data_IF_360357941496
#
_entry.id   IF_360357941496
#
_cell.length_a   1.000
_cell.length_b   1.000
_cell.length_c   1.000
_cell.angle_alpha   90.00
_cell.angle_beta   90.00
_cell.angle_gamma   90.00
#
_symmetry.space_group_name_H-M   'P 1'
#
loop_
_entity.id
_entity.type
_entity.pdbx_description
1 polymer ?
#
# COMPACT_ATOMS: atom_id res chain seq x y z
N UNK A 1 -12.73 -34.09 -65.78
CA UNK A 1 -11.70 -34.74 -64.75
C UNK A 1 -12.06 -34.27 -63.48
N UNK A 2 -12.67 -34.33 -62.47
CA UNK A 2 -12.58 -34.68 -61.11
C UNK A 2 -11.72 -33.94 -60.29
N UNK A 3 -12.73 -32.79 -59.63
CA UNK A 3 -11.77 -32.04 -58.92
C UNK A 3 -11.93 -32.58 -57.19
N UNK A 4 -10.84 -32.01 -56.63
CA UNK A 4 -11.07 -32.84 -55.00
C UNK A 4 -10.98 -31.77 -54.42
N UNK A 5 -11.93 -31.33 -53.30
CA UNK A 5 -12.54 -30.25 -52.43
C UNK A 5 -11.62 -30.99 -51.36
N UNK A 6 -10.22 -30.01 -50.95
CA UNK A 6 -9.87 -29.81 -49.43
C UNK A 6 -10.53 -29.89 -48.58
N UNK A 7 -10.72 -30.38 -47.64
CA UNK A 7 -11.60 -29.48 -46.35
C UNK A 7 -10.45 -28.89 -45.37
N UNK A 8 -10.23 -28.05 -45.28
CA UNK A 8 -9.61 -27.50 -43.84
C UNK A 8 -10.35 -27.55 -42.64
N UNK A 9 -9.99 -28.39 -41.79
CA UNK A 9 -10.40 -28.41 -40.59
C UNK A 9 -9.60 -27.18 -39.75
N UNK A 10 -9.68 -26.36 -39.93
CA UNK A 10 -9.18 -25.41 -38.72
C UNK A 10 -9.16 -26.11 -37.19
N UNK A 11 -7.96 -25.64 -36.06
CA UNK A 11 -7.82 -26.22 -35.19
C UNK A 11 -9.02 -26.15 -33.89
N UNK A 12 -9.77 -26.61 -33.33
CA UNK A 12 -10.31 -26.35 -32.64
C UNK A 12 -10.07 -25.88 -31.17
N UNK A 13 -9.89 -24.23 -31.16
CA UNK A 13 -9.51 -23.64 -29.51
C UNK A 13 -10.20 -24.05 -29.01
N UNK A 14 -10.07 -25.21 -28.03
CA UNK A 14 -10.21 -25.82 -27.02
C UNK A 14 -10.15 -24.69 -25.72
N UNK A 15 -11.12 -24.29 -26.25
CA UNK A 15 -11.40 -23.32 -24.07
C UNK A 15 -11.05 -23.92 -23.00
N UNK A 16 -9.99 -23.76 -22.67
CA UNK A 16 -9.43 -23.86 -20.88
C UNK A 16 -10.07 -23.21 -20.02
N UNK A 17 -11.45 -23.32 -19.86
CA UNK A 17 -12.07 -22.69 -18.70
C UNK A 17 -11.70 -23.40 -17.52
N UNK A 18 -10.54 -22.28 -16.77
CA UNK A 18 -9.80 -22.59 -15.92
C UNK A 18 -10.62 -23.35 -14.78
N UNK A 19 -11.43 -24.33 -14.26
CA UNK A 19 -11.98 -25.28 -13.12
C UNK A 19 -11.06 -24.95 -11.93
N UNK A 20 -10.88 -24.18 -11.34
CA UNK A 20 -10.26 -23.96 -10.05
C UNK A 20 -10.97 -24.85 -8.70
N UNK A 21 -11.32 -25.71 -8.82
CA UNK A 21 -11.80 -26.78 -7.76
C UNK A 21 -11.31 -26.88 -6.78
N UNK A 22 -11.67 -26.91 -5.42
CA UNK A 22 -10.86 -26.80 -4.36
C UNK A 22 -11.41 -28.40 -3.93
N UNK A 23 -10.20 -29.29 -3.37
CA UNK A 23 -10.85 -30.43 -2.49
C UNK A 23 -12.09 -30.52 -1.72
N UNK A 24 -12.99 -31.79 -2.32
CA UNK A 24 -14.45 -31.97 -1.77
C UNK A 24 -14.88 -31.56 -0.36
N UNK A 25 -15.14 -30.77 0.23
CA UNK A 25 -15.26 -30.12 1.78
C UNK A 25 -14.64 -29.16 2.11
N UNK A 26 -13.02 -28.52 1.54
CA UNK A 26 -12.33 -27.32 1.96
C UNK A 26 -13.00 -26.06 1.34
N UNK A 27 -13.06 -24.96 2.67
CA UNK A 27 -13.66 -23.85 2.46
C UNK A 27 -12.80 -23.36 1.49
N UNK A 28 -13.23 -22.39 0.90
CA UNK A 28 -12.16 -21.74 -0.42
C UNK A 28 -12.16 -20.55 -0.20
N UNK A 29 -11.82 -19.29 -0.18
CA UNK A 29 -11.48 -17.81 -0.49
C UNK A 29 -11.28 -17.84 -1.21
N UNK A 30 -11.89 -16.44 -1.96
CA UNK A 30 -11.62 -15.99 -3.30
C UNK A 30 -11.37 -14.15 -2.78
N UNK A 31 -10.04 -13.73 -3.11
CA UNK A 31 -9.32 -12.86 -2.74
C UNK A 31 -9.60 -11.85 -3.96
N UNK A 32 -10.82 -10.89 -4.21
CA UNK A 32 -10.69 -9.95 -5.15
C UNK A 32 -9.55 -8.33 -4.65
N UNK A 33 -8.28 -8.37 -5.84
CA UNK A 33 -7.81 -7.52 -5.67
C UNK A 33 -6.43 -8.15 -5.80
N UNK A 34 -5.43 -7.80 -6.02
CA UNK A 34 -3.86 -8.16 -6.09
C UNK A 34 -2.98 -7.01 -5.84
N UNK A 35 -3.28 -5.86 -4.99
CA UNK A 35 -2.70 -5.35 -4.47
C UNK A 35 -1.99 -5.46 -2.83
N UNK A 36 -1.02 -4.99 -2.04
CA UNK A 36 -0.32 -5.08 -1.06
C UNK A 36 -1.42 -5.73 0.13
N UNK A 37 -2.68 -5.08 -0.03
CA UNK A 37 -3.41 -5.68 1.28
C UNK A 37 -4.31 -6.78 0.95
N UNK A 38 -4.64 -7.28 -0.55
CA UNK A 38 -5.06 -8.78 -0.62
C UNK A 38 -4.27 -9.33 -1.04
N UNK A 39 -2.89 -9.44 -1.43
CA UNK A 39 -1.87 -10.27 -1.44
C UNK A 39 -1.34 -11.01 -0.09
N UNK A 40 -1.35 -9.73 0.81
CA UNK A 40 -0.84 -9.84 2.27
C UNK A 40 -1.87 -10.76 3.31
N UNK A 41 -3.26 -10.45 2.47
CA UNK A 41 -4.33 -10.98 3.14
C UNK A 41 -4.02 -13.08 2.68
N UNK A 42 -4.28 -13.14 1.24
CA UNK A 42 -4.05 -14.10 0.69
C UNK A 42 -2.65 -15.07 1.03
N UNK A 43 -1.34 -14.56 1.15
CA UNK A 43 -0.54 -15.17 1.88
C UNK A 43 -0.82 -16.02 3.14
N UNK A 44 -0.85 -14.87 4.44
CA UNK A 44 -1.85 -14.90 5.62
C UNK A 44 -2.52 -16.19 5.62
N UNK A 45 -3.47 -16.06 5.04
CA UNK A 45 -4.37 -17.50 4.98
C UNK A 45 -3.86 -18.83 4.25
N UNK A 46 -2.76 -18.29 3.42
CA UNK A 46 -2.37 -19.83 2.58
C UNK A 46 -1.41 -20.48 3.73
N UNK A 47 -0.90 -19.57 4.68
CA UNK A 47 0.33 -20.11 5.62
C UNK A 47 -0.64 -20.88 6.45
N UNK A 48 -1.72 -20.44 7.04
CA UNK A 48 -2.51 -21.07 7.83
C UNK A 48 -3.26 -22.10 7.44
N UNK A 49 -2.89 -22.37 6.25
CA UNK A 49 -3.23 -24.48 5.68
C UNK A 49 -4.97 -23.71 4.70
N UNK A 50 -5.32 -22.79 4.48
CA UNK A 50 -6.72 -22.38 4.09
C UNK A 50 -7.04 -22.41 2.43
N UNK A 51 -7.37 -23.01 1.73
CA UNK A 51 -7.57 -23.22 0.52
C UNK A 51 -7.80 -21.15 -0.11
N UNK A 52 -6.87 -20.56 -1.05
CA UNK A 52 -7.12 -18.90 -1.53
C UNK A 52 -6.79 -19.31 -2.93
N UNK A 53 -7.61 -18.33 -3.59
CA UNK A 53 -7.40 -17.75 -4.99
C UNK A 53 -7.48 -16.32 -4.78
N UNK A 54 -6.33 -15.40 -5.77
CA UNK A 54 -6.52 -14.20 -5.75
C UNK A 54 -6.64 -13.80 -7.39
N UNK A 55 -7.71 -13.13 -7.50
CA UNK A 55 -8.28 -12.56 -8.76
C UNK A 55 -7.57 -10.92 -9.01
N UNK A 56 -7.29 -10.40 -9.90
CA UNK A 56 -6.80 -9.61 -10.32
C UNK A 56 -5.74 -9.41 -11.61
N UNK A 57 -6.83 -8.26 -12.66
CA UNK A 57 -6.19 -8.24 -13.79
C UNK A 57 -4.81 -8.00 -13.84
N UNK A 58 -3.96 -7.07 -13.11
CA UNK A 58 -2.57 -6.99 -12.69
C UNK A 58 -2.09 -6.93 -11.79
N UNK A 59 -1.94 -7.86 -11.01
CA UNK A 59 -1.15 -7.83 -9.69
C UNK A 59 -0.28 -6.94 -9.63
N UNK A 60 -0.04 -6.71 -8.21
CA UNK A 60 0.98 -5.26 -7.91
C UNK A 60 0.84 -3.96 -8.83
N UNK A 61 0.25 -3.90 -9.82
CA UNK A 61 0.27 -2.92 -10.72
C UNK A 61 -0.54 -1.26 -9.97
N UNK A 62 -1.04 -1.49 -9.30
CA UNK A 62 -2.58 -0.53 -8.97
C UNK A 62 -1.32 0.51 -7.83
N UNK A 63 -2.28 1.12 -6.68
CA UNK A 63 -1.97 1.89 -5.83
C UNK A 63 -0.54 1.44 -5.00
N UNK A 64 0.00 0.33 -5.21
CA UNK A 64 0.59 -0.45 -4.07
C UNK A 64 1.97 -0.02 -5.23
N UNK A 65 1.71 -0.12 -6.61
CA UNK A 65 2.95 0.26 -7.30
C UNK A 65 3.53 1.71 -7.53
N UNK A 66 2.50 2.29 -6.93
CA UNK A 66 3.16 3.89 -6.93
C UNK A 66 3.53 4.83 -5.34
N UNK A 67 2.94 3.53 -4.83
CA UNK A 67 3.21 3.61 -3.05
C UNK A 67 4.77 4.13 -2.96
N UNK A 68 5.34 5.27 -2.47
CA UNK A 68 6.19 5.43 -1.61
C UNK A 68 7.02 4.61 -0.65
N UNK A 69 5.59 3.88 0.27
CA UNK A 69 6.08 2.82 1.00
C UNK A 69 6.75 3.43 2.61
N UNK A 70 6.14 4.72 2.92
CA UNK A 70 6.46 4.99 4.36
C UNK A 70 5.23 3.90 5.53
N UNK A 71 6.36 3.77 6.20
CA UNK A 71 5.78 2.87 7.67
C UNK A 71 5.61 4.04 8.68
N UNK A 72 5.44 5.45 8.59
CA UNK A 72 5.19 6.67 9.83
C UNK A 72 4.08 7.27 10.13
N UNK A 73 3.48 6.11 11.01
CA UNK A 73 2.21 6.81 12.01
C UNK A 73 2.72 7.90 12.62
N UNK A 74 3.91 8.13 12.81
CA UNK A 74 4.06 9.29 14.09
C UNK A 74 4.36 10.71 13.16
N UNK A 75 5.20 11.21 12.08
CA UNK A 75 5.18 12.03 11.22
C UNK A 75 4.12 12.13 9.78
N UNK A 76 3.19 11.46 9.94
CA UNK A 76 2.14 11.61 9.18
C UNK A 76 0.90 11.48 10.05
N UNK A 77 0.73 12.40 11.66
CA UNK A 77 -0.33 12.29 12.12
C UNK A 77 -0.72 13.43 11.85
N UNK A 78 -2.16 13.72 12.06
CA UNK A 78 -2.95 14.98 11.74
C UNK A 78 -4.05 15.46 13.28
N UNK A 79 -4.40 16.58 13.86
CA UNK A 79 -5.19 16.77 14.75
C UNK A 79 -6.84 15.84 14.54
N UNK A 80 -6.93 15.22 14.14
CA UNK A 80 -8.58 15.16 13.84
C UNK A 80 -8.00 13.16 13.67
N UNK A 81 -6.65 12.72 13.33
CA UNK A 81 -7.08 11.05 12.94
C UNK A 81 -5.98 10.88 13.84
N UNK A 82 -6.48 10.75 15.13
CA UNK A 82 -6.20 9.77 16.28
C UNK A 82 -6.56 7.95 16.17
N UNK A 83 -7.55 8.07 15.85
CA UNK A 83 -7.98 6.88 15.35
C UNK A 83 -7.08 5.78 14.26
N UNK A 84 -6.51 6.70 13.00
CA UNK A 84 -5.97 6.44 11.96
C UNK A 84 -4.26 6.02 12.51
N UNK A 85 -3.92 6.89 13.99
CA UNK A 85 -2.58 6.66 14.32
C UNK A 85 -2.54 5.44 15.20
N UNK A 86 -3.56 5.29 16.21
CA UNK A 86 -3.52 4.32 16.85
C UNK A 86 -3.90 2.86 15.85
N UNK A 87 -4.20 3.23 14.60
CA UNK A 87 -3.89 1.62 13.60
C UNK A 87 -3.00 1.67 13.02
N UNK A 88 -2.34 2.79 12.53
CA UNK A 88 -0.87 2.66 12.25
C UNK A 88 0.25 1.90 12.67
N UNK A 89 0.23 2.94 14.11
CA UNK A 89 1.71 2.90 15.44
C UNK A 89 1.49 1.15 15.79
N UNK A 90 -0.13 0.55 15.88
CA UNK A 90 -0.26 -0.95 15.77
C UNK A 90 0.40 -1.72 14.81
N UNK A 91 0.22 -1.02 13.32
CA UNK A 91 0.57 -1.79 12.69
C UNK A 91 1.85 -1.94 12.34
N UNK A 92 2.86 -0.54 12.87
CA UNK A 92 4.04 -0.41 12.19
C UNK A 92 4.53 -1.48 13.72
N UNK A 93 4.03 -1.96 14.63
CA UNK A 93 4.85 -2.80 15.20
C UNK A 93 4.77 -4.29 14.94
N UNK A 94 3.57 -4.67 14.03
CA UNK A 94 4.11 -6.01 13.52
C UNK A 94 4.81 -6.06 12.31
N UNK A 95 5.51 -5.03 11.57
CA UNK A 95 5.65 -5.17 10.70
C UNK A 95 7.00 -5.37 10.84
N UNK A 96 8.14 -5.64 11.85
CA UNK A 96 9.27 -6.62 11.90
C UNK A 96 9.08 -7.92 11.18
N UNK A 97 8.35 -8.41 12.43
CA UNK A 97 7.76 -9.73 12.24
C UNK A 97 7.37 -10.13 10.89
N UNK A 98 6.32 -9.78 10.28
CA UNK A 98 5.39 -9.52 9.34
C UNK A 98 7.04 -9.61 8.06
N UNK A 99 8.06 -8.92 7.75
CA UNK A 99 8.53 -8.91 7.16
C UNK A 99 10.01 -9.52 7.27
N UNK A 100 10.16 -10.21 8.01
CA UNK A 100 10.81 -11.37 8.31
C UNK A 100 10.22 -12.55 7.97
N UNK A 101 9.17 -13.05 8.35
CA UNK A 101 8.35 -13.75 7.39
C UNK A 101 8.00 -13.78 6.38
N UNK A 102 7.76 -12.98 5.64
CA UNK A 102 7.75 -12.50 4.01
C UNK A 102 8.88 -12.78 3.44
N UNK A 103 10.01 -12.18 3.75
CA UNK A 103 11.48 -12.53 3.32
C UNK A 103 11.91 -13.81 3.44
N UNK A 104 11.47 -14.58 4.28
CA UNK A 104 11.49 -16.02 4.66
C UNK A 104 10.91 -16.65 3.79
N UNK A 105 9.94 -17.07 3.46
CA UNK A 105 8.68 -17.63 2.62
C UNK A 105 9.03 -16.88 0.93
N UNK A 106 9.22 -16.23 0.94
CA UNK A 106 9.70 -15.47 -0.62
C UNK A 106 11.22 -15.77 -0.80
N UNK A 107 12.05 -16.00 0.22
CA UNK A 107 13.51 -16.23 0.02
C UNK A 107 14.54 -15.25 -0.67
N UNK A 108 14.01 -14.36 0.42
CA UNK A 108 15.21 -12.94 0.07
C UNK A 108 15.76 -13.19 1.70
N UNK A 109 17.05 -12.29 1.78
CA UNK A 109 17.64 -11.77 3.00
C UNK A 109 16.81 -11.44 3.45
N UNK A 110 17.16 -11.85 4.92
CA UNK A 110 15.98 -11.47 6.44
C UNK A 110 16.56 -10.58 6.77
N UNK A 111 18.43 -10.09 6.92
CA UNK A 111 19.27 -9.54 7.35
C UNK A 111 19.68 -10.29 8.45
N UNK A 112 20.10 -9.96 10.01
CA UNK A 112 20.30 -10.29 11.28
C UNK A 112 19.41 -11.05 11.85
N UNK A 113 17.70 -10.72 11.58
CA UNK A 113 17.16 -11.32 11.95
C UNK A 113 16.06 -10.50 13.41
N UNK A 114 17.22 -9.65 13.54
CA UNK A 114 16.45 -8.65 14.96
C UNK A 114 14.88 -8.18 14.89
N UNK A 115 14.33 -7.82 15.48
CA UNK A 115 13.19 -7.17 15.28
C UNK A 115 13.71 -5.96 16.61
N UNK A 116 14.80 -5.49 17.21
CA UNK A 116 15.11 -4.30 17.93
C UNK A 116 15.52 -3.59 16.92
N UNK A 117 14.98 -1.99 17.46
CA UNK A 117 15.82 -0.70 16.65
C UNK A 117 17.29 -0.24 16.50
N UNK A 118 17.26 0.19 15.20
CA UNK A 118 16.86 0.04 14.26
C UNK A 118 17.22 -0.64 13.32
N UNK A 119 15.79 -1.43 13.10
CA UNK A 119 15.87 -2.43 12.28
C UNK A 119 15.27 -2.74 10.56
N UNK A 120 16.34 -3.84 10.32
CA UNK A 120 15.93 -3.66 8.85
C UNK A 120 15.85 -5.45 7.95
N UNK A 121 15.32 -5.47 7.20
CA UNK A 121 15.08 -6.39 6.56
C UNK A 121 15.15 -5.94 4.84
N UNK A 122 17.01 -6.33 4.33
CA UNK A 122 17.54 -5.97 3.00
C UNK A 122 16.70 -6.47 2.06
N UNK A 123 16.12 -7.56 1.85
CA UNK A 123 15.53 -8.47 0.83
C UNK A 123 14.10 -7.63 0.50
N UNK A 124 13.70 -6.94 1.79
CA UNK A 124 12.31 -5.78 1.34
C UNK A 124 13.01 -4.44 1.15
N UNK A 125 13.82 -3.91 1.69
CA UNK A 125 14.34 -2.50 1.80
C UNK A 125 13.41 -1.81 2.88
N UNK A 126 13.60 -3.03 4.21
CA UNK A 126 12.86 -2.44 5.18
C UNK A 126 13.94 -1.50 5.89
N UNK A 127 13.71 -0.53 6.49
CA UNK A 127 14.67 0.35 7.38
C UNK A 127 13.89 1.09 8.12
N UNK A 128 14.48 1.68 9.34
CA UNK A 128 13.86 2.09 10.78
C UNK A 128 14.48 3.43 11.13
N UNK A 129 15.44 3.79 9.98
CA UNK A 129 16.11 5.36 10.58
C UNK A 129 15.41 6.50 10.43
N UNK A 130 13.88 6.42 10.69
CA UNK A 130 13.23 7.64 11.35
C UNK A 130 12.59 8.24 10.20
N UNK A 131 11.72 9.45 10.37
CA UNK A 131 11.60 10.50 9.24
C UNK A 131 11.72 11.90 10.13
N UNK A 132 12.38 12.77 9.33
CA UNK A 132 12.49 14.08 9.14
C UNK A 132 11.98 14.90 8.59
N UNK A 133 10.81 16.00 9.27
CA UNK A 133 10.46 16.66 8.57
C UNK A 133 11.03 17.91 9.02
N UNK A 134 11.14 18.72 7.84
CA UNK A 134 12.07 20.29 7.63
C UNK A 134 10.82 21.26 7.49
N UNK A 135 11.54 22.55 8.25
CA UNK A 135 10.56 23.85 8.40
C UNK A 135 12.09 25.04 7.87
N UNK A 136 11.58 25.89 7.06
CA UNK A 136 12.20 26.63 6.31
C UNK A 136 11.87 28.45 6.52
N UNK A 137 10.79 28.59 7.18
CA UNK A 137 10.39 29.65 8.00
C UNK A 137 9.84 29.47 9.60
N UNK A 138 9.96 31.02 10.33
CA UNK A 138 9.98 30.82 11.58
C UNK A 138 8.34 30.51 11.69
N UNK A 139 7.23 30.72 10.70
CA UNK A 139 5.76 30.00 11.11
C UNK A 139 5.79 28.81 10.88
N UNK A 140 6.63 27.96 9.66
CA UNK A 140 7.05 26.31 9.57
C UNK A 140 7.36 25.94 10.81
N UNK A 141 8.67 26.51 11.59
CA UNK A 141 8.89 26.54 12.86
C UNK A 141 8.36 25.85 14.09
N UNK A 142 7.24 26.81 14.26
CA UNK A 142 6.16 27.34 15.14
C UNK A 142 4.99 25.92 15.26
N UNK A 143 4.50 25.74 13.15
CA UNK A 143 3.91 24.60 13.06
C UNK A 143 4.25 23.24 13.72
N UNK A 144 5.63 23.13 13.23
CA UNK A 144 5.69 22.00 13.94
C UNK A 144 6.29 21.77 15.49
N UNK A 145 6.93 22.97 15.92
CA UNK A 145 6.38 23.19 18.07
C UNK A 145 5.27 22.85 18.39
N UNK A 146 3.98 22.93 17.62
CA UNK A 146 2.70 23.12 17.53
C UNK A 146 2.42 21.52 17.86
N UNK A 147 2.36 21.17 16.43
CA UNK A 147 2.76 19.32 16.24
C UNK A 147 3.21 18.50 17.10
N UNK A 148 4.64 18.74 17.47
CA UNK A 148 5.45 18.25 18.70
C UNK A 148 4.96 17.92 19.99
N UNK A 149 3.98 19.78 19.94
CA UNK A 149 3.46 19.19 21.23
C UNK A 149 2.00 18.47 21.41
N UNK A 150 1.83 18.56 20.43
CA UNK A 150 0.20 17.42 19.82
C UNK A 150 0.82 15.93 20.17
N UNK A 151 1.95 15.71 19.77
CA UNK A 151 2.40 14.50 19.71
C UNK A 151 2.93 13.84 20.88
N UNK A 152 4.06 14.72 21.48
CA UNK A 152 4.22 14.39 22.90
C UNK A 152 2.95 14.42 23.99
N UNK A 153 1.74 15.10 24.07
CA UNK A 153 0.41 14.32 24.60
C UNK A 153 0.22 13.25 24.52
N UNK A 154 -0.14 12.42 23.02
CA UNK A 154 -0.36 11.60 22.51
C UNK A 154 0.81 10.22 22.99
N UNK A 155 2.13 10.91 23.77
CA UNK A 155 2.93 9.97 24.21
C UNK A 155 3.95 9.38 22.62
N UNK A 156 3.91 10.28 22.40
CA UNK A 156 4.67 9.95 20.73
C UNK A 156 6.30 10.39 20.91
N UNK A 157 7.05 9.57 20.35
CA UNK A 157 8.50 10.29 20.88
C UNK A 157 8.90 10.78 19.73
N UNK A 158 9.49 12.18 19.58
CA UNK A 158 9.75 12.97 18.70
C UNK A 158 10.93 13.95 19.07
N UNK A 159 12.14 14.32 18.42
CA UNK A 159 12.85 15.57 18.37
C UNK A 159 12.81 16.34 17.52
N UNK A 160 12.83 17.28 18.52
CA UNK A 160 13.18 19.02 18.25
C UNK A 160 14.65 18.95 17.35
N UNK A 161 14.65 19.74 16.33
CA UNK A 161 16.12 19.42 15.85
C UNK A 161 16.39 20.92 15.34
N UNK A 162 17.39 21.63 15.41
CA UNK A 162 17.71 22.85 14.99
C UNK A 162 18.13 22.79 13.56
N UNK A 163 18.28 23.22 12.55
CA UNK A 163 18.80 23.57 10.82
C UNK A 163 20.30 23.02 10.79
N UNK A 164 21.16 23.34 12.16
CA UNK A 164 22.59 22.55 11.59
C UNK A 164 22.33 21.51 12.28
N UNK A 165 21.57 20.79 12.99
CA UNK A 165 21.52 19.34 13.58
C UNK A 165 20.79 18.66 12.03
N UNK A 166 19.74 18.95 11.51
CA UNK A 166 19.16 18.30 10.69
C UNK A 166 20.03 18.39 9.42
N UNK A 167 20.82 19.66 9.42
CA UNK A 167 22.24 19.05 8.01
C UNK A 167 23.31 18.08 8.74
N UNK A 168 23.36 18.29 9.91
CA UNK A 168 24.57 16.95 10.55
C UNK A 168 24.24 15.60 10.22
N UNK A 169 22.49 14.99 10.31
CA UNK A 169 21.94 14.18 9.97
C UNK A 169 21.59 13.84 8.85
N UNK A 170 21.50 15.23 7.79
CA UNK A 170 21.38 14.77 6.18
C UNK A 170 22.10 16.17 5.26
N UNK A 171 23.25 15.69 4.94
CA UNK A 171 24.08 16.60 4.75
C UNK A 171 23.73 17.75 3.24
N UNK A 172 22.69 16.63 2.31
CA UNK A 172 22.43 16.70 1.52
C UNK A 172 21.17 18.02 1.45
N UNK A 173 20.42 18.13 2.94
CA UNK A 173 19.53 19.47 2.82
C UNK A 173 19.71 21.04 2.52
N UNK A 174 18.89 21.47 1.70
CA UNK A 174 19.01 22.73 1.55
C UNK A 174 19.39 23.62 2.70
N UNK A 175 20.81 24.49 2.12
CA UNK A 175 21.08 25.73 3.69
C UNK A 175 19.83 26.45 4.30
N UNK A 176 19.04 26.61 3.30
CA UNK A 176 17.87 27.31 4.00
C UNK A 176 16.86 27.00 4.86
N UNK A 177 16.89 25.42 5.24
CA UNK A 177 16.04 24.46 6.26
C UNK A 177 16.50 25.36 7.73
N UNK A 178 15.86 25.68 8.54
CA UNK A 178 16.19 26.67 9.75
C UNK A 178 16.00 25.60 10.81
N UNK A 179 14.97 24.34 11.17
CA UNK A 179 15.08 23.81 11.91
C UNK A 179 14.14 22.08 11.26
N UNK A 180 13.81 21.19 12.29
CA UNK A 180 12.67 19.95 12.63
C UNK A 180 12.65 18.93 12.85
N UNK A 181 11.63 18.44 12.73
CA UNK A 181 11.49 17.64 14.06
C UNK A 181 11.52 16.01 13.12
N UNK A 182 11.88 15.75 14.17
CA UNK A 182 12.64 13.90 13.62
C UNK A 182 11.55 12.71 14.89
N UNK A 183 11.23 11.74 14.08
CA UNK A 183 10.15 10.93 14.35
C UNK A 183 11.13 9.51 14.29
N UNK A 184 11.91 9.13 15.14
CA UNK A 184 12.68 8.25 15.17
C UNK A 184 12.41 7.07 15.15
N UNK A 185 10.93 6.54 15.51
CA UNK A 185 10.42 5.05 15.19
C UNK A 185 9.52 5.12 14.05
N UNK A 186 9.42 5.72 13.66
CA UNK A 186 9.08 5.82 12.32
C UNK A 186 10.18 5.16 11.04
N UNK A 187 9.84 4.19 10.17
CA UNK A 187 10.39 3.25 9.31
C UNK A 187 10.14 3.80 7.66
N UNK A 188 10.26 2.84 6.89
CA UNK A 188 10.22 2.54 5.26
C UNK A 188 10.27 1.38 4.92
N UNK A 189 9.62 1.39 3.87
CA UNK A 189 10.03 -0.24 2.86
C UNK A 189 9.94 0.08 1.38
N UNK A 190 10.30 -1.24 0.33
CA UNK A 190 9.98 -0.60 -0.77
C UNK A 190 8.83 -1.53 -0.96
N UNK A 191 7.49 -1.09 -1.14
CA UNK A 191 6.61 -1.82 -1.74
C UNK A 191 6.40 -2.34 -3.27
N UNK A 192 7.00 -2.17 -3.54
CA UNK A 192 7.39 -2.97 -5.09
C UNK A 192 8.35 -4.79 -4.64
N UNK A 193 9.13 -4.28 -3.92
CA UNK A 193 9.91 -5.03 -3.33
C UNK A 193 8.79 -6.58 -2.34
N UNK A 194 8.29 -5.79 -1.72
CA UNK A 194 7.03 -6.35 -0.04
C UNK A 194 5.87 -6.86 -1.42
N UNK A 195 5.54 -6.31 -2.32
CA UNK A 195 4.34 -6.98 -3.48
C UNK A 195 5.25 -8.42 -4.43
N UNK A 196 6.65 -8.12 -4.80
CA UNK A 196 6.95 -8.65 -5.62
C UNK A 196 7.32 -10.13 -4.81
N UNK A 197 7.68 -10.10 -3.45
CA UNK A 197 7.95 -11.30 -2.33
C UNK A 197 6.54 -11.62 -2.16
N UNK A 198 5.34 -10.94 -2.03
CA UNK A 198 3.74 -11.85 -1.51
C UNK A 198 3.82 -12.63 -3.03
N UNK A 199 4.12 -12.06 -3.95
CA UNK A 199 3.82 -12.86 -5.04
C UNK A 199 4.60 -14.35 -5.62
N UNK A 200 5.71 -14.08 -4.99
CA UNK A 200 6.51 -15.11 -4.71
C UNK A 200 6.10 -16.31 -4.14
N UNK A 201 6.09 -15.91 -2.54
CA UNK A 201 5.73 -16.64 -1.27
C UNK A 201 4.40 -17.03 -1.71
N UNK A 202 3.32 -16.57 -2.40
CA UNK A 202 2.25 -16.94 -2.95
C UNK A 202 2.15 -18.24 -3.85
N UNK A 203 3.24 -17.91 -5.36
CA UNK A 203 3.71 -18.91 -5.79
C UNK A 203 4.50 -20.26 -5.78
N UNK A 204 5.36 -20.39 -4.58
CA UNK A 204 5.74 -21.07 -3.36
C UNK A 204 4.50 -22.29 -2.57
N UNK A 205 3.76 -21.70 -2.54
CA UNK A 205 2.18 -22.19 -1.59
C UNK A 205 1.20 -23.03 -2.12
N UNK A 206 2.12 -22.66 -3.61
CA UNK A 206 0.64 -23.10 -4.58
C UNK A 206 -0.36 -22.23 -5.31
N UNK A 207 -0.51 -21.20 -4.37
CA UNK A 207 -1.94 -19.78 -4.40
C UNK A 207 -1.92 -19.63 -6.11
N UNK A 208 -2.98 -20.46 -6.65
CA UNK A 208 -3.60 -19.50 -8.02
C UNK A 208 -4.04 -17.94 -8.09
N UNK A 209 -2.91 -17.24 -8.71
CA UNK A 209 -2.83 -16.08 -9.40
C UNK A 209 -3.83 -15.91 -10.28
N UNK A 210 -5.43 -15.50 -10.45
CA UNK A 210 -5.92 -15.26 -11.84
C UNK A 210 -5.83 -14.31 -12.19
N UNK A 211 -5.23 -14.08 -13.92
CA UNK A 211 -5.15 -12.17 -14.44
C UNK A 211 -6.26 -12.22 -14.96
N UNK A 212 -7.47 -12.04 -13.98
CA UNK A 212 -8.94 -11.29 -15.01
C UNK A 212 -8.99 -10.07 -14.06
N UNK A 213 -10.21 -9.62 -14.47
CA UNK A 213 -11.18 -8.24 -13.73
C UNK A 213 -12.11 -9.29 -13.70
N UNK A 214 -12.18 -8.67 -12.09
CA UNK A 214 -13.58 -9.18 -11.49
C UNK A 214 -14.80 -7.87 -11.90
N UNK A 215 -15.92 -8.48 -12.24
CA UNK A 215 -17.23 -7.80 -12.72
C UNK A 215 -18.57 -7.92 -11.89
N UNK A 216 -18.79 -8.68 -11.00
CA UNK A 216 -19.47 -8.79 -10.32
C UNK A 216 -19.40 -9.41 -9.19
N UNK A 217 -20.53 -9.77 -8.42
CA UNK A 217 -20.22 -10.82 -6.78
C UNK A 217 -21.41 -11.93 -7.39
N UNK A 218 -20.97 -13.21 -7.18
CA UNK A 218 -22.11 -14.28 -7.44
C UNK A 218 -22.99 -14.17 -6.52
N UNK A 219 -24.36 -14.71 -6.33
CA UNK A 219 -25.31 -14.81 -5.46
C UNK A 219 -25.73 -15.96 -5.40
N UNK A 220 -26.41 -16.55 -4.40
CA UNK A 220 -26.78 -17.59 -4.01
C UNK A 220 -28.15 -16.93 -2.71
N UNK A 221 -29.23 -16.67 -3.40
CA UNK A 221 -29.86 -15.91 -2.17
C UNK A 221 -29.54 -14.65 -2.00
N UNK A 222 -29.39 -14.18 -0.37
CA UNK A 222 -28.49 -13.27 0.29
C UNK A 222 -27.17 -13.29 0.21
N UNK A 223 -26.62 -14.95 -0.24
CA UNK A 223 -25.48 -15.10 0.32
C UNK A 223 -24.73 -14.98 -0.94
N UNK A 224 -23.40 -13.92 -0.85
CA UNK A 224 -22.41 -14.27 -1.86
C UNK A 224 -21.39 -15.50 -1.84
N UNK A 225 -21.27 -16.19 -2.71
CA UNK A 225 -20.77 -17.11 -3.53
C UNK A 225 -20.28 -17.64 -4.06
N UNK A 226 -19.77 -16.30 -4.44
CA UNK A 226 -18.04 -16.30 -5.33
C UNK A 226 -17.92 -15.18 -6.16
N UNK A 227 -17.10 -15.02 -7.55
CA UNK A 227 -17.25 -13.89 -8.16
C UNK A 227 -17.37 -14.05 -9.73
N UNK A 228 -17.67 -12.77 -10.42
CA UNK A 228 -17.96 -13.35 -12.21
C UNK A 228 -16.61 -12.34 -12.13
N UNK A 229 -16.34 -13.08 -13.52
CA UNK A 229 -14.92 -12.25 -14.46
C UNK A 229 -15.50 -12.02 -15.48
N UNK A 230 -14.50 -10.60 -16.04
CA UNK A 230 -14.52 -10.18 -17.19
C UNK A 230 -14.39 -11.56 -18.55
N UNK A 231 -14.83 -11.73 -19.73
CA UNK A 231 -15.27 -12.69 -20.46
C UNK A 231 -13.11 -12.62 -20.98
N UNK A 232 -12.65 -13.91 -21.20
CA UNK A 232 -13.43 -14.87 -21.30
C UNK A 232 -13.27 -16.28 -19.92
N UNK A 233 -12.96 -15.61 -18.95
CA UNK A 233 -12.52 -15.98 -17.77
C UNK A 233 -13.62 -16.71 -16.74
N UNK A 234 -14.91 -16.09 -17.11
CA UNK A 234 -15.93 -17.10 -16.47
C UNK A 234 -16.08 -16.48 -14.84
N UNK A 235 -16.35 -17.96 -14.14
CA UNK A 235 -16.70 -17.78 -12.80
C UNK A 235 -16.04 -18.42 -11.49
N UNK A 236 -15.90 -18.00 -10.68
CA UNK A 236 -15.01 -18.82 -9.15
C UNK A 236 -16.13 -18.80 -8.22
N UNK A 237 -16.65 -20.38 -7.98
CA UNK A 237 -17.30 -20.11 -6.63
C UNK A 237 -16.31 -19.76 -5.36
N UNK A 238 -16.84 -19.52 -4.55
CA UNK A 238 -16.41 -19.07 -3.30
C UNK A 238 -17.29 -19.25 -1.84
N UNK A 239 -16.88 -20.01 -0.80
CA UNK A 239 -17.35 -19.65 0.14
C UNK A 239 -17.31 -18.47 1.23
N UNK A 240 -15.96 -18.17 0.44
CA UNK A 240 -15.91 -15.92 1.24
C UNK A 240 -15.45 -15.71 0.41
N UNK A 241 -15.96 -14.29 0.10
CA UNK A 241 -14.98 -13.47 -1.27
C UNK A 241 -14.30 -12.45 -0.03
N UNK A 242 -13.25 -12.36 -0.28
CA UNK A 242 -12.44 -10.99 0.47
C UNK A 242 -12.01 -9.62 -0.44
N UNK A 243 -13.31 -9.05 -0.24
CA UNK A 243 -13.13 -7.59 -1.22
C UNK A 243 -11.62 -6.63 -1.33
N UNK A 244 -10.75 -6.89 -1.79
CA UNK A 244 -9.61 -6.05 -1.24
C UNK A 244 -9.04 -5.37 -3.06
N UNK A 245 -10.17 -4.78 -3.51
CA UNK A 245 -10.17 -4.28 -4.97
C UNK A 245 -9.42 -2.92 -4.48
N UNK A 246 -9.21 -2.21 -4.07
CA UNK A 246 -8.70 -0.45 -3.36
C UNK A 246 -9.88 0.24 -3.77
N UNK A 247 -9.60 1.36 -4.87
CA UNK A 247 -10.13 2.55 -5.49
C UNK A 247 -11.03 1.58 -6.19
N UNK A 248 -11.25 0.51 -6.76
CA UNK A 248 -12.79 -0.20 -7.41
C UNK A 248 -13.46 -0.40 -6.64
N UNK A 249 -13.41 -0.77 -5.54
CA UNK A 249 -14.13 -1.87 -4.55
C UNK A 249 -15.23 -1.20 -4.55
N UNK A 250 -15.99 0.44 -4.56
CA UNK A 250 -17.47 0.46 -4.59
C UNK A 250 -18.55 0.13 -6.25
N UNK A 251 -17.31 -0.10 -6.86
CA UNK A 251 -17.53 -1.00 -8.53
C UNK A 251 -18.75 -2.24 -7.75
N UNK A 252 -17.98 -3.03 -6.76
CA UNK A 252 -18.09 -4.73 -6.68
C UNK A 252 -19.05 -4.54 -5.06
N UNK A 253 -19.24 -3.40 -4.42
CA UNK A 253 -19.78 -3.66 -3.30
C UNK A 253 -20.25 -2.20 -2.41
N UNK A 254 -21.71 -2.04 -1.63
CA UNK A 254 -21.56 -0.76 -1.69
C UNK A 254 -20.84 -0.57 -0.07
N UNK A 255 -20.05 0.24 -0.49
CA UNK A 255 -18.70 0.92 0.44
C UNK A 255 -18.39 2.46 -0.01
N UNK A 256 -18.35 3.01 0.56
CA UNK A 256 -18.02 4.62 0.15
C UNK A 256 -16.61 4.76 0.35
N UNK A 257 -15.62 3.96 -0.99
CA UNK A 257 -14.19 4.10 -1.47
C UNK A 257 -14.91 4.97 -2.72
N UNK A 258 -13.90 6.34 -2.41
CA UNK A 258 -13.58 6.70 -4.03
C UNK A 258 -12.20 6.87 -4.31
N UNK A 259 -11.93 6.79 -5.45
CA UNK A 259 -10.33 6.63 -6.01
C UNK A 259 -9.96 8.53 -5.55
N UNK A 260 -8.64 8.87 -4.76
CA UNK A 260 -7.78 9.76 -4.73
C UNK A 260 -6.20 9.61 -5.49
N UNK A 261 -5.92 10.18 -7.09
CA UNK A 261 -4.90 10.38 -7.55
C UNK A 261 -3.95 10.74 -6.80
N UNK A 262 -2.87 10.38 -6.97
CA UNK A 262 -1.42 10.85 -6.69
C UNK A 262 -0.10 10.58 -7.64
N UNK A 263 0.36 11.59 -8.44
CA UNK A 263 1.53 11.34 -8.67
C UNK A 263 2.60 11.08 -7.72
N UNK A 264 3.74 10.04 -8.45
CA UNK A 264 5.20 10.15 -7.98
C UNK A 264 6.33 9.99 -9.12
N UNK A 265 7.50 10.51 -8.35
CA UNK A 265 8.78 10.48 -9.37
C UNK A 265 9.93 9.78 -8.95
N UNK A 266 10.24 9.19 -9.67
CA UNK A 266 11.40 8.30 -8.78
C UNK A 266 12.42 8.40 -9.39
N UNK A 267 13.45 8.43 -8.65
CA UNK A 267 15.19 9.56 -9.34
C UNK A 267 16.22 8.65 -8.67
N UNK A 268 16.98 8.74 -9.70
CA UNK A 268 17.98 7.54 -9.34
C UNK A 268 19.67 8.15 -9.20
N UNK A 269 20.16 8.08 -8.26
CA UNK A 269 21.36 8.36 -7.38
C UNK A 269 22.41 7.51 -7.93
N UNK A 270 23.65 7.22 -8.29
CA UNK A 270 24.85 6.33 -7.62
C UNK A 270 24.62 5.61 -6.59
N UNK A 271 23.77 6.27 -5.69
CA UNK A 271 24.45 5.73 -4.33
C UNK A 271 23.13 6.78 -3.25
N UNK A 272 22.71 6.37 -2.20
CA UNK A 272 21.95 6.82 -1.42
C UNK A 272 22.51 8.25 -1.11
N UNK A 273 21.14 9.32 -1.48
CA UNK A 273 21.28 10.44 -1.37
C UNK A 273 21.20 11.04 -0.39
N UNK A 274 19.99 10.59 0.37
CA UNK A 274 19.36 10.69 1.66
C UNK A 274 19.93 9.37 3.02
N UNK A 275 19.98 9.32 4.08
CA UNK A 275 19.71 8.45 4.59
C UNK A 275 18.67 7.79 5.31
N UNK A 276 17.27 8.71 5.47
CA UNK A 276 16.10 9.07 6.27
C UNK A 276 15.11 9.28 5.23
N UNK A 277 13.81 9.21 5.39
CA UNK A 277 13.29 9.89 5.15
C UNK A 277 12.84 11.28 5.46
N UNK A 278 13.06 12.59 4.48
CA UNK A 278 12.79 13.65 4.41
C UNK A 278 11.16 14.07 3.87
N UNK A 279 10.51 14.97 5.00
CA UNK A 279 9.35 15.53 4.53
C UNK A 279 9.60 17.46 4.69
N UNK A 280 8.99 18.32 3.89
CA UNK A 280 8.24 19.46 4.02
C UNK A 280 7.05 19.86 3.80
N UNK A 281 6.59 21.00 3.94
CA UNK A 281 5.14 21.70 3.63
C UNK A 281 6.39 23.31 2.51
N UNK A 282 6.45 23.06 1.50
CA UNK A 282 6.79 23.64 0.57
C UNK A 282 5.54 24.46 -0.30
N UNK A 283 5.82 25.64 -0.54
CA UNK A 283 4.59 26.26 -0.77
C UNK A 283 2.99 26.06 -0.86
N UNK A 284 2.51 25.37 0.50
CA UNK A 284 1.49 25.27 0.97
C UNK A 284 1.59 24.02 0.63
N UNK A 285 2.20 22.80 -0.40
CA UNK A 285 2.27 21.77 -0.15
C UNK A 285 3.22 20.83 0.62
N UNK A 286 2.52 19.15 1.15
CA UNK A 286 3.21 18.67 1.44
C UNK A 286 3.96 18.10 0.40
N UNK A 287 5.39 17.81 0.30
CA UNK A 287 6.37 16.83 -0.38
C UNK A 287 7.16 16.20 0.13
N UNK A 288 7.23 14.40 0.36
CA UNK A 288 8.51 14.03 0.77
C UNK A 288 9.78 13.36 -0.01
N UNK A 289 10.71 12.87 0.56
CA UNK A 289 11.91 12.04 -0.12
C UNK A 289 12.35 10.95 0.42
N UNK A 290 11.98 9.66 0.01
CA UNK A 290 12.05 8.70 0.47
C UNK A 290 12.94 7.55 -0.35
N UNK A 291 14.33 7.69 0.40
CA UNK A 291 15.55 7.25 -0.16
C UNK A 291 15.34 5.43 -0.17
N UNK A 292 15.83 4.69 -1.19
CA UNK A 292 16.36 3.64 -1.73
C UNK A 292 17.18 2.74 -1.39
N UNK A 293 18.28 1.82 -0.86
CA UNK A 293 19.52 1.00 -0.10
C UNK A 293 20.40 1.05 -1.70
N UNK A 294 19.40 0.91 -3.07
CA UNK A 294 20.08 1.17 -4.22
C UNK A 294 20.26 2.25 -4.43
N UNK A 295 20.10 3.61 -4.14
CA UNK A 295 19.69 4.95 -5.09
C UNK A 295 18.74 5.24 -5.46
N UNK A 296 17.88 4.27 -5.59
CA UNK A 296 16.52 5.19 -5.56
C UNK A 296 15.89 6.23 -4.87
N UNK A 297 15.38 7.19 -5.15
CA UNK A 297 14.45 8.28 -4.35
C UNK A 297 13.35 8.66 -5.28
N UNK A 298 12.49 8.09 -4.00
CA UNK A 298 10.79 8.40 -4.14
C UNK A 298 10.90 9.57 -3.78
N UNK A 299 9.78 10.79 -4.65
CA UNK A 299 9.84 11.89 -4.78
C UNK A 299 7.86 11.89 -4.90
N UNK A 300 7.61 12.09 -3.50
CA UNK A 300 5.73 12.01 -3.50
C UNK A 300 5.29 13.52 -2.93
N UNK A 301 4.02 13.58 -2.95
CA UNK A 301 3.13 13.11 -3.97
C UNK A 301 1.95 14.23 -3.94
N UNK A 302 1.36 14.26 -5.61
CA UNK A 302 0.44 15.00 -5.61
C UNK A 302 -0.74 14.44 -4.90
N UNK A 303 -2.16 15.54 -5.01
CA UNK A 303 -3.45 14.92 -4.43
C UNK A 303 -4.22 15.32 -5.03
N UNK A 304 -5.31 14.21 -5.80
CA UNK A 304 -5.98 15.00 -6.93
C UNK A 304 -7.30 14.38 -6.89
N UNK A 305 -8.05 14.99 -6.82
CA UNK A 305 -9.69 14.34 -7.30
C UNK A 305 -10.01 14.60 -8.28
N UNK A 306 -10.03 13.42 -9.38
CA UNK A 306 -9.84 13.05 -10.68
C UNK A 306 -10.49 11.65 -11.16
N UNK A 307 -11.36 11.23 -10.17
CA UNK A 307 -11.95 9.72 -10.40
C UNK A 307 -10.53 9.11 -10.78
N UNK A 308 -10.94 8.06 -11.69
CA UNK A 308 -9.89 7.30 -12.61
C UNK A 308 -8.96 7.69 -12.99
N UNK A 309 -8.86 8.50 -13.40
CA UNK A 309 -7.66 9.00 -14.30
C UNK A 309 -6.31 9.22 -13.65
N UNK A 310 -5.35 7.94 -14.16
CA UNK A 310 -4.33 7.39 -13.75
C UNK A 310 -2.81 8.54 -14.93
N UNK A 311 -3.13 9.57 -16.07
CA UNK A 311 -2.47 10.24 -16.81
C UNK A 311 -1.89 10.53 -15.85
N UNK A 312 0.21 10.66 -15.92
CA UNK A 312 0.53 11.92 -15.06
C UNK A 312 0.80 12.97 -15.84
N UNK A 313 0.98 13.79 -15.24
CA UNK A 313 0.86 15.33 -15.73
C UNK A 313 2.18 16.10 -15.75
N UNK A 314 2.49 16.90 -16.55
CA UNK A 314 3.59 18.05 -16.82
C UNK A 314 3.45 18.83 -15.46
N UNK A 315 2.67 19.43 -15.13
CA UNK A 315 1.99 19.88 -14.14
C UNK A 315 2.33 19.46 -12.85
N UNK A 316 1.72 18.05 -12.59
CA UNK A 316 2.19 17.08 -11.52
C UNK A 316 3.83 16.72 -11.10
N UNK A 317 4.11 16.53 -12.24
CA UNK A 317 5.86 16.40 -12.39
C UNK A 317 6.51 17.83 -11.64
N UNK A 318 5.91 18.67 -12.85
CA UNK A 318 6.92 20.12 -11.99
C UNK A 318 6.83 20.37 -10.90
N UNK A 319 5.39 20.37 -10.13
CA UNK A 319 5.17 21.03 -8.96
C UNK A 319 5.89 19.80 -8.07
N UNK A 320 6.06 18.50 -8.20
CA UNK A 320 6.90 17.37 -7.39
C UNK A 320 8.22 17.86 -7.11
N UNK A 321 9.04 17.69 -8.65
CA UNK A 321 10.37 18.24 -8.58
C UNK A 321 10.64 20.29 -7.95
N UNK A 322 9.59 20.80 -8.33
CA UNK A 322 9.80 22.07 -7.44
C UNK A 322 10.00 22.23 -6.43
N UNK A 323 9.24 21.53 -5.53
CA UNK A 323 8.72 21.38 -3.42
C UNK A 323 9.68 20.45 -3.44
N UNK A 324 10.23 19.56 -4.14
CA UNK A 324 11.21 18.31 -3.87
C UNK A 324 12.88 19.07 -3.68
N UNK A 325 12.75 20.00 -4.87
CA UNK A 325 14.64 20.82 -4.90
C UNK A 325 14.63 21.97 -3.88
N UNK A 326 13.96 22.86 -3.33
CA UNK A 326 13.43 23.26 -1.82
C UNK A 326 14.34 22.40 -0.49
N UNK A 327 13.60 21.08 -0.65
CA UNK A 327 14.34 20.21 0.30
C UNK A 327 15.93 19.45 0.08
N UNK A 328 16.17 19.27 -1.02
CA UNK A 328 17.36 19.10 -1.24
C UNK A 328 17.77 19.39 -2.89
N UNK A 329 18.59 19.89 -2.38
CA UNK A 329 18.85 21.06 -4.16
C UNK A 329 19.42 20.14 -5.15
N UNK A 330 20.24 19.17 -4.77
CA UNK A 330 21.02 18.28 -5.28
C UNK A 330 20.01 17.37 -6.37
N UNK A 331 18.69 16.96 -6.14
CA UNK A 331 17.96 16.03 -6.89
C UNK A 331 17.98 16.60 -8.60
N UNK A 332 18.28 17.60 -8.67
CA UNK A 332 17.86 18.36 -10.01
C UNK A 332 18.81 17.68 -11.16
N UNK A 333 20.37 16.72 -10.88
CA UNK A 333 21.26 16.61 -11.36
C UNK A 333 21.12 15.01 -11.35
N UNK A 334 20.21 14.51 -10.99
CA UNK A 334 19.69 13.38 -10.83
C UNK A 334 18.47 12.44 -11.80
N UNK A 335 18.96 11.41 -12.33
CA UNK A 335 18.30 10.86 -13.41
C UNK A 335 16.85 10.47 -13.04
N UNK A 336 15.89 10.87 -13.67
CA UNK A 336 14.47 10.73 -13.60
C UNK A 336 14.22 8.67 -14.39
N UNK A 337 14.24 8.16 -13.21
CA UNK A 337 13.81 6.40 -13.77
C UNK A 337 12.49 6.41 -13.96
N UNK A 338 11.47 6.88 -13.37
CA UNK A 338 9.98 6.42 -13.46
C UNK A 338 9.41 7.71 -13.07
N UNK A 339 7.78 6.99 -13.63
CA UNK A 339 6.82 8.13 -13.07
C UNK A 339 5.60 7.40 -13.58
N UNK A 340 4.87 7.98 -12.05
CA UNK A 340 3.89 6.82 -12.15
C UNK A 340 2.81 8.12 -11.29
N UNK A 341 1.29 7.16 -11.68
CA UNK A 341 0.56 7.67 -10.55
C UNK A 341 -0.73 6.52 -10.82
N UNK A 342 -0.87 6.68 -8.59
CA UNK A 342 -1.80 5.60 -8.35
C UNK A 342 -3.25 6.28 -7.55
N UNK A 343 -4.31 5.08 -7.56
CA UNK A 343 -5.74 5.78 -7.05
C UNK A 343 -5.58 5.45 -5.91
N UNK A 344 -5.52 6.15 -4.57
CA UNK A 344 -5.40 6.01 -3.09
C UNK A 344 -6.65 5.26 -3.12
N UNK A 345 -7.50 3.94 -2.34
CA UNK A 345 -8.92 3.66 -1.98
C UNK A 345 -9.43 4.62 -0.56
N UNK A 346 -9.69 6.09 -0.91
CA UNK A 346 -10.54 6.90 0.44
C UNK A 346 -11.78 6.71 0.87
N UNK A 347 -11.88 6.43 1.97
CA UNK A 347 -12.93 6.66 2.91
C UNK A 347 -13.41 8.24 3.32
N UNK A 348 -14.63 8.48 3.69
CA UNK A 348 -15.59 9.81 4.19
C UNK A 348 -14.35 10.06 5.45
N UNK A 349 -13.87 9.65 6.26
CA UNK A 349 -13.05 9.31 7.61
C UNK A 349 -11.76 8.82 7.76
N UNK A 350 -10.90 8.94 6.28
CA UNK A 350 -9.91 8.09 6.20
C UNK A 350 -8.93 6.98 6.96
N UNK A 351 -10.17 6.20 7.76
CA UNK A 351 -10.10 4.98 8.36
C UNK A 351 -10.59 3.63 7.35
N UNK A 352 -9.92 2.64 7.32
CA UNK A 352 -9.90 1.41 6.38
C UNK A 352 -11.20 0.51 6.60
N UNK A 353 -12.00 0.05 5.99
CA UNK A 353 -12.96 -0.79 5.75
C UNK A 353 -12.50 -2.01 5.73
N UNK A 354 -12.60 -2.84 7.16
CA UNK A 354 -12.11 -4.22 7.46
C UNK A 354 -12.78 -4.63 8.25
N UNK A 355 -13.64 -5.98 7.57
CA UNK A 355 -14.88 -7.18 8.34
C UNK A 355 -15.88 -7.60 7.81
N UNK A 356 -16.77 -8.13 8.06
CA UNK A 356 -17.95 -8.56 7.32
C UNK A 356 -18.91 -7.60 7.06
N UNK A 357 -18.87 -7.34 5.62
CA UNK A 357 -20.13 -6.26 4.65
C UNK A 357 -21.35 -6.33 5.60
N UNK A 358 -21.69 -7.48 6.22
CA UNK A 358 -23.41 -7.48 6.29
C UNK A 358 -23.81 -8.43 5.79
N UNK A 359 -23.75 -8.62 4.34
CA UNK A 359 -23.97 -9.45 3.28
C UNK A 359 -23.31 -10.85 3.58
N UNK A 360 -24.00 -11.93 3.94
CA UNK A 360 -23.00 -13.39 3.96
C UNK A 360 -22.08 -13.70 3.46
N UNK A 361 -20.94 -14.23 3.21
CA UNK A 361 -20.40 -14.60 2.52
C UNK A 361 -19.46 -13.30 1.54
N UNK A 362 -19.42 -12.51 2.46
CA UNK A 362 -18.59 -11.00 1.71
C UNK A 362 -17.99 -10.75 2.77
N UNK A 363 -16.53 -10.17 2.86
CA UNK A 363 -15.67 -9.40 3.41
C UNK A 363 -14.92 -8.61 3.20
N UNK A 364 -15.01 -6.94 3.81
CA UNK A 364 -14.22 -6.09 3.22
C UNK A 364 -12.38 -5.58 3.62
N UNK A 365 -12.26 -5.50 2.65
CA UNK A 365 -9.93 -5.12 3.39
C UNK A 365 -10.38 -4.13 2.53
N UNK A 366 -10.16 -2.75 2.39
CA UNK A 366 -10.64 -1.86 1.36
C UNK A 366 -10.23 -0.31 2.11
N UNK A 367 -10.32 1.08 1.27
CA UNK A 367 -10.62 1.85 2.06
C UNK A 367 -8.81 2.31 2.90
N UNK A 368 -7.82 1.84 2.42
CA UNK A 368 -6.68 2.37 3.54
C UNK A 368 -6.04 3.40 3.17
N UNK A 369 -6.52 4.26 2.35
CA UNK A 369 -6.02 5.97 1.39
C UNK A 369 -4.79 5.77 1.70
N UNK A 370 -4.11 6.56 2.04
CA UNK A 370 -2.11 7.03 1.80
C UNK A 370 -1.67 4.99 3.21
N UNK A 371 -2.43 5.18 3.95
CA UNK A 371 -2.05 4.34 4.70
C UNK A 371 -1.84 2.48 4.65
N UNK A 372 -2.01 2.29 2.97
CA UNK A 372 -2.53 0.94 2.60
C UNK A 372 -0.99 0.06 3.32
N UNK A 373 -0.17 0.56 2.69
CA UNK A 373 1.03 -0.75 2.77
C UNK A 373 1.38 -0.67 4.37
N UNK A 374 1.57 1.22 5.10
CA UNK A 374 1.70 0.28 6.71
C UNK A 374 0.73 -0.45 7.26
N UNK A 375 -0.27 -0.64 6.77
CA UNK A 375 -1.93 -1.14 7.36
C UNK A 375 -1.60 -2.70 7.17
N UNK A 376 -1.04 -3.01 5.77
CA UNK A 376 -1.54 -4.63 5.49
C UNK A 376 -1.13 -5.51 6.83
N UNK A 377 0.29 -5.73 7.54
CA UNK A 377 0.29 -6.61 8.51
C UNK A 377 -0.91 -6.78 10.05
N UNK A 378 -1.63 -5.39 10.17
CA UNK A 378 -2.70 -5.18 10.96
C UNK A 378 -4.59 -5.62 10.47
N UNK A 379 -4.48 -5.05 9.09
CA UNK A 379 -5.25 -5.83 8.30
C UNK A 379 -5.42 -7.10 7.93
N UNK A 380 -4.44 -8.20 8.11
CA UNK A 380 -4.33 -9.37 8.57
C UNK A 380 -4.61 -9.73 9.36
N UNK A 381 -4.47 -9.47 10.69
CA UNK A 381 -4.27 -9.30 11.84
C UNK A 381 -5.77 -9.57 12.08
N UNK A 382 -6.13 -8.71 11.99
CA UNK A 382 -8.04 -8.54 12.35
C UNK A 382 -8.84 -9.56 11.41
N UNK A 383 -8.44 -9.55 10.27
CA UNK A 383 -8.87 -10.66 9.43
C UNK A 383 -8.71 -11.75 9.98
N UNK A 384 -8.16 -12.38 10.49
CA UNK A 384 -7.72 -13.70 10.93
C UNK A 384 -7.85 -13.44 12.45
N UNK A 385 -8.72 -12.71 13.05
CA UNK A 385 -9.04 -12.67 14.60
C UNK A 385 -8.03 -12.24 15.15
N UNK A 386 -6.55 -12.34 14.72
CA UNK A 386 -5.45 -11.75 16.05
C UNK A 386 -5.43 -10.62 16.56
N UNK A 387 -6.43 -9.59 16.07
CA UNK A 387 -6.81 -8.66 16.57
C UNK A 387 -8.20 -7.92 16.80
N UNK A 388 -8.49 -7.64 18.25
CA UNK A 388 -9.94 -7.28 18.19
C UNK A 388 -10.02 -6.38 18.41
N UNK A 389 -9.47 -5.59 19.32
CA UNK A 389 -9.60 -4.17 20.16
C UNK A 389 -9.62 -2.98 18.64
N UNK A 390 -8.56 -3.30 17.98
CA UNK A 390 -9.01 -2.15 16.77
C UNK A 390 -9.76 -2.52 15.64
N UNK A 391 -10.10 -3.59 15.68
CA UNK A 391 -11.41 -4.00 14.33
C UNK A 391 -12.06 -3.33 14.35
N UNK A 392 -12.98 -2.32 15.74
CA UNK A 392 -14.13 -1.83 15.81
C UNK A 392 -13.40 -0.71 14.99
N UNK A 393 -13.21 -0.04 14.94
CA UNK A 393 -12.50 1.30 14.50
C UNK A 393 -12.62 1.23 12.74
N UNK A 394 -12.43 0.13 12.45
CA UNK A 394 -12.18 -0.40 10.86
C UNK A 394 -13.41 -1.29 10.25
N UNK A 395 -14.58 -1.43 11.25
CA UNK A 395 -15.81 -1.73 11.10
C UNK A 395 -16.40 -2.11 10.14
N UNK A 396 -17.62 -2.24 9.43
CA UNK A 396 -18.05 -1.88 7.56
C UNK A 396 -19.15 -1.11 8.21
N UNK A 397 -19.95 -1.79 9.31
CA UNK A 397 -21.46 -0.79 10.38
C UNK A 397 -20.69 0.39 10.55
N UNK A 398 -20.08 1.20 10.62
CA UNK A 398 -19.73 2.60 10.60
C UNK A 398 -20.41 3.61 9.53
N UNK A 399 -20.79 2.38 8.44
CA UNK A 399 -21.35 3.65 7.51
C UNK A 399 -23.03 3.33 6.89
N UNK A 400 -23.41 2.59 7.69
CA UNK A 400 -24.74 2.26 7.25
C UNK A 400 -25.99 3.01 7.03
N UNK A 401 -25.60 4.05 8.06
CA UNK A 401 -26.32 5.54 7.97
C UNK A 401 -26.25 6.54 7.52
N UNK A 402 -25.23 6.40 6.23
CA UNK A 402 -24.42 7.46 5.35
C UNK A 402 -24.64 7.40 3.88
N UNK A 403 -26.31 5.96 3.49
CA UNK A 403 -26.61 6.07 2.40
C UNK A 403 -27.85 6.56 2.19
#
# INVERSE_FOLDING_TARGET
MTGLRGRHTGPSTARHLIRIMPAKGARMDVIVGGGVVGLSIAWRLARSGRPVTVVDPAPASGASHAAAGMLAPVSEVTYTETPLLRLGAASLRRWPAFAIDLATDAGLDTGPGSSEEPFAVPGLDLRSDGTLDVAFGADDLAALDELAAYMEKLGLRVERLTGRECRRLEPMLAPSVRGGLLAPGDAWVDPRRVTAALLTALGRLGVPVVRARATGLLRDGDTVSGVRLAPPAGEIPADRVVLAAGAWSGELADVPVRPVKGQIMRLRSPRPLLGRCVRGIVHGSSVYLVPRGDGELVVGATQEEMGFDTRVTAGGLYELLRDARELVPGITELEVADVVAGLRPGTPDNLPVIGPSGTPGLTLATGHHRGGVLLAPLTTAILLGEESELAALCAPERFRDIS
#
